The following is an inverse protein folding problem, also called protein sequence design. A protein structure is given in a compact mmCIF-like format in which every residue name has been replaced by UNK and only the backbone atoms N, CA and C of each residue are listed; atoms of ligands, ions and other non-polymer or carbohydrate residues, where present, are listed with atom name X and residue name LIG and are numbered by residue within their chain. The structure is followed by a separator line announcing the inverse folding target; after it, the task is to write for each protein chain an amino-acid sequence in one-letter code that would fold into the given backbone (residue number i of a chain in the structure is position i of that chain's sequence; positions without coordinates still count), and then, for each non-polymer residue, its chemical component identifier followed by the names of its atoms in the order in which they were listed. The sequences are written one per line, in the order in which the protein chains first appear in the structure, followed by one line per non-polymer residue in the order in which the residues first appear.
data_IF_677794789280
#
_entry.id   IF_677794789280
#
_cell.length_a   1.000
_cell.length_b   1.000
_cell.length_c   1.000
_cell.angle_alpha   90.00
_cell.angle_beta   90.00
_cell.angle_gamma   90.00
#
_symmetry.space_group_name_H-M   'P 1'
#
loop_
_entity.id
_entity.type
_entity.pdbx_description
1 polymer ?
#
# COMPACT_ATOMS: atom_id res chain seq x y z
N UNK A 1 10.15 33.75 -45.15
CA UNK A 1 8.73 34.53 -44.66
C UNK A 1 7.81 33.52 -44.50
N UNK A 2 6.96 32.40 -45.31
CA UNK A 2 5.68 31.26 -45.47
C UNK A 2 6.51 30.30 -44.02
N UNK A 3 7.61 30.13 -43.55
CA UNK A 3 7.89 28.93 -43.02
C UNK A 3 7.71 29.09 -41.45
N UNK A 4 8.38 30.65 -40.78
CA UNK A 4 8.20 30.93 -39.48
C UNK A 4 7.21 31.00 -39.08
N UNK A 5 5.83 31.51 -39.68
CA UNK A 5 4.75 31.74 -39.36
C UNK A 5 4.12 30.54 -39.00
N UNK A 6 4.51 29.52 -39.95
CA UNK A 6 3.67 27.61 -39.88
C UNK A 6 4.37 26.90 -38.55
N UNK A 7 5.24 27.04 -38.39
CA UNK A 7 6.33 26.64 -37.33
C UNK A 7 5.92 27.38 -35.72
N UNK A 8 5.57 28.48 -35.97
CA UNK A 8 5.14 29.26 -34.71
C UNK A 8 3.48 29.52 -34.25
N UNK A 9 2.73 28.59 -35.26
CA UNK A 9 1.26 28.42 -34.70
C UNK A 9 1.38 26.75 -34.66
N UNK A 10 2.65 26.00 -35.02
CA UNK A 10 2.34 24.44 -34.64
C UNK A 10 3.02 24.62 -33.53
N UNK A 11 3.78 25.30 -32.84
CA UNK A 11 4.50 25.19 -31.62
C UNK A 11 3.22 25.84 -30.73
N UNK A 12 2.53 26.94 -30.61
CA UNK A 12 1.27 27.21 -30.12
C UNK A 12 0.54 25.98 -29.61
N UNK A 13 0.19 25.35 -30.61
CA UNK A 13 -0.54 24.42 -30.82
C UNK A 13 -0.51 23.79 -30.01
N UNK A 14 0.99 22.66 -29.85
CA UNK A 14 1.51 21.72 -29.64
C UNK A 14 1.44 22.08 -28.28
N UNK A 15 1.82 23.33 -27.57
CA UNK A 15 1.91 24.28 -26.01
C UNK A 15 0.48 23.78 -25.42
N UNK A 16 -0.74 23.96 -26.48
CA UNK A 16 -2.02 24.04 -26.30
C UNK A 16 -2.27 22.79 -25.71
N UNK A 17 -1.81 21.89 -26.53
CA UNK A 17 -2.62 20.17 -26.25
C UNK A 17 -1.91 19.77 -25.17
N UNK A 18 -0.27 20.00 -24.85
CA UNK A 18 -0.12 19.00 -23.58
C UNK A 18 -0.69 19.90 -23.00
N UNK A 19 -1.03 21.43 -22.56
CA UNK A 19 -1.64 22.09 -21.60
C UNK A 19 -2.85 21.15 -20.82
N UNK A 20 -3.45 21.27 -21.89
CA UNK A 20 -4.95 19.85 -22.17
C UNK A 20 -4.52 18.65 -21.65
N UNK A 21 -3.49 17.90 -21.96
CA UNK A 21 -3.17 16.48 -21.22
C UNK A 21 -2.23 16.65 -20.06
N UNK A 22 -1.72 18.01 -19.63
CA UNK A 22 -1.37 17.92 -17.95
C UNK A 22 -2.38 17.83 -17.40
N UNK A 23 -3.47 18.95 -17.61
CA UNK A 23 -4.30 18.90 -16.99
C UNK A 23 -5.37 18.03 -16.52
N UNK A 24 -5.86 17.22 -17.84
CA UNK A 24 -6.12 15.31 -17.64
C UNK A 24 -5.23 14.99 -16.91
N UNK A 25 -4.27 14.79 -16.91
CA UNK A 25 -3.21 13.53 -16.22
C UNK A 25 -3.34 14.28 -14.71
N UNK A 26 -3.45 15.47 -14.35
CA UNK A 26 -3.88 16.25 -12.89
C UNK A 26 -5.60 16.12 -12.21
N UNK A 27 -6.27 15.67 -13.22
CA UNK A 27 -7.40 15.26 -13.13
C UNK A 27 -7.18 14.02 -12.11
N UNK A 28 -6.55 12.99 -13.25
CA UNK A 28 -6.76 11.95 -12.44
C UNK A 28 -6.15 11.28 -11.28
N UNK A 29 -4.64 12.24 -11.49
CA UNK A 29 -3.93 12.11 -10.40
C UNK A 29 -4.72 12.13 -8.67
N UNK A 30 -5.53 13.64 -9.10
CA UNK A 30 -6.29 13.96 -7.71
C UNK A 30 -7.53 12.70 -7.70
N UNK A 31 -8.05 12.20 -8.48
CA UNK A 31 -8.46 10.95 -8.41
C UNK A 31 -8.59 9.64 -7.37
N UNK A 32 -7.47 9.34 -8.13
CA UNK A 32 -6.56 8.40 -7.65
C UNK A 32 -6.05 8.56 -5.82
N UNK A 33 -5.46 10.30 -5.67
CA UNK A 33 -4.71 9.92 -4.38
C UNK A 33 -6.11 10.42 -3.51
N UNK A 34 -7.68 10.84 -3.61
CA UNK A 34 -8.62 10.51 -2.76
C UNK A 34 -8.86 9.03 -2.93
N UNK A 35 -9.12 8.33 -3.97
CA UNK A 35 -9.19 6.63 -3.28
C UNK A 35 -8.43 6.10 -2.65
N UNK A 36 -6.64 6.44 -2.39
CA UNK A 36 -6.24 5.86 -2.13
C UNK A 36 -5.92 6.31 -0.40
N UNK A 37 -5.51 7.74 -0.72
CA UNK A 37 -5.88 8.32 0.77
C UNK A 37 -7.22 9.02 1.73
N UNK A 38 -8.06 8.40 1.04
CA UNK A 38 -9.58 8.44 1.73
C UNK A 38 -9.33 8.52 2.77
N UNK A 39 -10.44 8.47 3.55
CA UNK A 39 -11.21 8.59 5.06
C UNK A 39 -10.19 7.01 5.91
N UNK A 40 -9.51 6.97 6.71
CA UNK A 40 -9.37 5.61 7.32
C UNK A 40 -9.99 5.18 8.42
N UNK A 41 -10.49 3.81 8.43
CA UNK A 41 -11.46 3.55 9.68
C UNK A 41 -11.23 3.74 10.40
N UNK A 42 -12.67 4.16 11.64
CA UNK A 42 -12.27 4.50 12.94
C UNK A 42 -12.51 3.34 13.53
N UNK A 43 -11.71 2.35 14.61
CA UNK A 43 -11.08 0.97 14.99
C UNK A 43 -11.62 1.41 16.63
N UNK A 44 -12.62 0.01 16.98
CA UNK A 44 -12.70 -0.17 18.75
C UNK A 44 -11.68 0.01 19.09
N UNK A 45 -10.34 -0.57 18.78
CA UNK A 45 -9.19 -0.70 19.83
C UNK A 45 -8.18 -0.82 18.18
N UNK A 46 -6.44 0.39 18.89
CA UNK A 46 -5.58 0.36 18.01
C UNK A 46 -5.89 1.60 16.59
N UNK A 47 -5.12 1.50 16.27
CA UNK A 47 -4.91 2.53 15.07
C UNK A 47 -3.93 2.22 14.11
N UNK A 48 -4.53 2.24 12.79
CA UNK A 48 -4.21 2.55 11.50
C UNK A 48 -3.50 3.55 10.68
N UNK A 49 -2.67 3.33 9.72
CA UNK A 49 -2.10 4.63 8.73
C UNK A 49 -2.17 4.14 7.40
N UNK A 50 -1.99 4.67 6.36
CA UNK A 50 -1.39 4.26 4.99
C UNK A 50 -1.50 5.49 4.26
N UNK A 51 -0.45 5.51 3.26
CA UNK A 51 -0.21 6.76 2.17
C UNK A 51 0.68 6.07 1.03
N UNK A 52 0.61 6.95 0.15
CA UNK A 52 0.98 6.26 -1.34
C UNK A 52 1.47 7.36 -1.66
N UNK A 53 2.84 7.54 -2.36
CA UNK A 53 3.68 8.65 -2.76
C UNK A 53 4.12 7.99 -4.43
N UNK A 54 3.69 8.62 -5.38
CA UNK A 54 3.67 8.35 -6.57
C UNK A 54 4.95 8.75 -6.59
N UNK A 55 5.90 8.01 -7.83
CA UNK A 55 7.51 8.65 -8.33
C UNK A 55 7.04 9.46 -9.47
N UNK A 56 5.83 9.25 -10.30
CA UNK A 56 5.35 10.51 -11.20
C UNK A 56 4.54 11.03 -10.87
N UNK A 57 3.63 11.39 -11.59
CA UNK A 57 2.11 12.51 -11.47
C UNK A 57 1.05 11.63 -10.90
N UNK A 58 1.50 10.43 -11.35
CA UNK A 58 0.21 9.17 -10.99
C UNK A 58 1.04 7.31 -10.84
N UNK A 59 0.56 6.86 -10.20
CA UNK A 59 1.50 5.62 -9.69
C UNK A 59 1.28 4.27 -10.43
N UNK A 60 1.30 3.09 -9.98
CA UNK A 60 0.76 1.24 -9.88
C UNK A 60 0.90 1.43 -8.31
N UNK A 61 1.45 1.49 -7.34
CA UNK A 61 0.52 1.64 -6.18
C UNK A 61 -0.68 1.52 -5.41
N UNK A 62 -1.16 0.56 -5.21
CA UNK A 62 -2.51 0.26 -4.20
C UNK A 62 -2.43 0.05 -3.17
N UNK A 63 -3.11 0.84 -1.84
CA UNK A 63 -3.45 -0.01 -0.84
C UNK A 63 -4.93 0.43 -0.76
N UNK A 64 -5.74 -0.34 0.43
CA UNK A 64 -7.02 0.01 0.67
C UNK A 64 -7.60 -1.07 2.07
N UNK A 65 -8.62 0.00 3.10
CA UNK A 65 -9.48 -0.26 4.10
C UNK A 65 -10.35 -0.98 3.47
N UNK A 66 -11.15 -1.95 4.22
CA UNK A 66 -12.40 -2.20 3.76
C UNK A 66 -13.17 -2.79 4.99
N UNK A 67 -13.52 -2.19 5.78
CA UNK A 67 -14.19 -2.59 6.92
C UNK A 67 -15.35 -3.80 7.01
N UNK A 68 -14.89 -4.94 7.68
CA UNK A 68 -16.03 -5.88 7.63
C UNK A 68 -17.13 -5.97 8.57
N UNK A 69 -18.24 -6.49 8.08
CA UNK A 69 -19.64 -6.57 8.77
C UNK A 69 -19.49 -7.09 10.39
N UNK A 70 -18.29 -7.60 10.75
CA UNK A 70 -18.05 -8.51 11.98
C UNK A 70 -17.29 -7.86 12.47
N UNK A 71 -17.02 -6.61 12.09
CA UNK A 71 -15.68 -5.45 12.92
C UNK A 71 -14.50 -5.87 12.89
N UNK A 72 -14.25 -6.68 11.86
CA UNK A 72 -12.68 -7.45 11.45
C UNK A 72 -12.46 -6.03 10.21
N UNK A 73 -11.04 -5.88 10.19
CA UNK A 73 -11.04 -5.03 9.02
C UNK A 73 -10.05 -6.14 7.90
N UNK A 74 -10.47 -5.58 6.71
CA UNK A 74 -9.77 -6.19 5.67
C UNK A 74 -8.59 -5.16 5.11
N UNK A 75 -7.56 -5.71 4.63
CA UNK A 75 -6.64 -4.59 4.43
C UNK A 75 -5.96 -4.88 3.23
N UNK A 76 -5.70 -4.44 2.07
CA UNK A 76 -4.66 -4.61 0.68
C UNK A 76 -3.65 -3.67 0.56
N UNK A 77 -2.39 -3.92 0.12
CA UNK A 77 -1.62 -3.58 -0.03
C UNK A 77 -0.94 -4.07 -1.82
N UNK A 78 -0.52 -3.52 -2.71
CA UNK A 78 0.08 -3.71 -3.86
C UNK A 78 0.61 -2.78 -4.58
N UNK A 79 1.22 -3.75 -5.75
CA UNK A 79 2.36 -2.82 -6.52
C UNK A 79 2.07 -3.77 -8.26
N UNK A 80 1.41 -2.80 -9.05
CA UNK A 80 1.61 -2.64 -10.41
C UNK A 80 2.52 -3.17 -11.60
N UNK A 81 2.92 -4.04 -12.23
CA UNK A 81 3.89 -3.83 -13.13
C UNK A 81 3.67 -2.87 -14.08
N UNK A 82 5.00 -2.01 -13.75
CA UNK A 82 5.34 -0.60 -14.82
C UNK A 82 4.96 0.71 -13.71
N UNK A 83 5.27 1.95 -14.54
CA UNK A 83 4.75 3.20 -14.14
C UNK A 83 3.72 4.16 -14.39
N UNK A 84 3.69 5.19 -13.77
CA UNK A 84 2.81 6.37 -14.57
C UNK A 84 1.22 5.41 -14.95
N UNK A 85 0.60 6.19 -15.83
CA UNK A 85 -0.64 5.95 -16.30
C UNK A 85 -1.18 4.60 -16.93
N UNK A 86 -0.54 4.34 -17.60
CA UNK A 86 -0.93 2.45 -17.65
C UNK A 86 -0.97 2.02 -16.53
N UNK A 87 -0.17 1.99 -15.44
CA UNK A 87 0.05 1.35 -13.84
C UNK A 87 -1.12 1.96 -13.46
N UNK A 88 -0.98 3.24 -13.59
CA UNK A 88 -2.58 3.85 -12.53
C UNK A 88 -3.62 2.87 -13.57
N UNK A 89 -4.09 2.90 -14.36
CA UNK A 89 -5.16 2.31 -14.80
C UNK A 89 -5.55 1.10 -14.16
N UNK A 90 -4.44 -0.06 -14.43
CA UNK A 90 -4.57 -1.46 -13.87
C UNK A 90 -4.90 -1.06 -12.04
N UNK A 91 -3.75 -0.15 -11.59
CA UNK A 91 -4.76 0.13 -10.07
C UNK A 91 -5.97 0.44 -10.10
N UNK A 92 -6.96 0.96 -10.54
CA UNK A 92 -7.85 1.27 -10.31
C UNK A 92 -9.14 -0.03 -11.10
N UNK A 93 -8.39 -0.90 -11.76
CA UNK A 93 -9.23 -2.11 -11.84
C UNK A 93 -8.98 -3.02 -10.98
N UNK A 94 -7.63 -3.30 -10.06
CA UNK A 94 -6.93 -3.86 -8.89
C UNK A 94 -8.51 -3.44 -7.96
N UNK A 95 -8.42 -2.43 -7.87
CA UNK A 95 -9.20 -1.45 -6.44
C UNK A 95 -10.47 -2.28 -6.73
N UNK A 96 -10.96 -2.16 -7.86
CA UNK A 96 -12.58 -2.63 -8.40
C UNK A 96 -12.50 -4.08 -7.75
N UNK A 97 -11.59 -4.70 -8.08
CA UNK A 97 -11.88 -6.31 -8.00
C UNK A 97 -11.60 -6.77 -6.75
N UNK A 98 -10.56 -5.72 -5.81
CA UNK A 98 -10.20 -6.02 -4.39
C UNK A 98 -11.75 -5.84 -3.71
N UNK A 99 -12.50 -4.65 -4.23
CA UNK A 99 -13.96 -4.10 -3.19
C UNK A 99 -14.92 -4.89 -3.55
N UNK A 100 -14.70 -5.67 -4.88
CA UNK A 100 -16.32 -6.71 -4.88
C UNK A 100 -15.08 -8.02 -4.37
N UNK A 101 -14.56 -8.37 -4.17
CA UNK A 101 -13.89 -9.76 -3.42
C UNK A 101 -14.29 -9.67 -2.28
N UNK A 102 -13.89 -8.17 -1.40
CA UNK A 102 -14.41 -8.25 -0.28
C UNK A 102 -15.36 -8.58 0.62
N UNK A 103 -15.75 -7.56 -0.31
CA UNK A 103 -17.69 -8.01 0.16
C UNK A 103 -18.19 -9.30 -0.02
N UNK A 104 -17.34 -10.36 -0.57
CA UNK A 104 -17.83 -11.68 -1.02
C UNK A 104 -17.10 -12.48 -0.11
N UNK A 105 -16.11 -12.88 0.32
CA UNK A 105 -15.51 -14.03 0.52
C UNK A 105 -14.94 -13.45 2.46
N UNK A 106 -15.26 -14.62 2.86
CA UNK A 106 -14.42 -15.06 3.86
C UNK A 106 -13.39 -14.80 4.40
N UNK A 107 -12.22 -14.85 3.83
CA UNK A 107 -10.62 -14.26 3.99
C UNK A 107 -9.97 -14.16 3.08
N UNK A 108 -8.46 -13.45 2.97
CA UNK A 108 -7.73 -12.68 2.49
C UNK A 108 -7.30 -13.93 1.45
N UNK A 109 -7.16 -15.16 1.22
CA UNK A 109 -6.72 -16.06 0.62
C UNK A 109 -8.25 -16.20 -0.27
N UNK A 110 -8.81 -16.54 0.20
CA UNK A 110 -9.83 -16.49 -0.83
C UNK A 110 -10.39 -14.87 -1.82
N UNK A 111 -9.86 -14.24 -1.32
CA UNK A 111 -10.14 -12.56 -1.78
C UNK A 111 -8.95 -12.49 -2.76
N UNK A 112 -8.00 -13.00 -2.69
CA UNK A 112 -6.66 -12.76 -3.94
C UNK A 112 -7.01 -14.07 -4.66
N UNK A 113 -7.81 -14.91 -4.38
CA UNK A 113 -8.17 -16.41 -5.67
C UNK A 113 -9.51 -15.40 -6.48
N UNK A 114 -10.24 -15.18 -5.79
CA UNK A 114 -11.60 -14.09 -6.23
C UNK A 114 -10.67 -12.94 -7.68
N UNK A 115 -9.95 -12.37 -6.98
CA UNK A 115 -9.02 -11.40 -7.94
C UNK A 115 -8.50 -11.60 -8.91
N UNK A 116 -7.33 -13.05 -8.59
CA UNK A 116 -7.03 -13.39 -9.58
C UNK A 116 -7.65 -14.10 -10.78
N UNK A 117 -8.85 -14.41 -10.22
CA UNK A 117 -9.81 -15.37 -11.41
C UNK A 117 -10.41 -14.09 -12.05
N UNK A 118 -10.91 -12.53 -11.55
CA UNK A 118 -11.48 -11.51 -11.90
C UNK A 118 -10.13 -11.18 -13.09
N UNK A 119 -9.22 -10.69 -12.56
CA UNK A 119 -7.94 -10.14 -13.72
C UNK A 119 -7.13 -10.84 -14.15
N UNK A 120 -7.43 -12.40 -14.25
CA UNK A 120 -5.75 -12.96 -15.01
C UNK A 120 -6.13 -12.54 -16.48
N UNK A 121 -7.50 -12.91 -17.11
CA UNK A 121 -7.20 -12.85 -18.75
C UNK A 121 -7.00 -11.27 -19.10
N UNK A 122 -7.33 -9.91 -18.74
CA UNK A 122 -6.94 -8.86 -18.80
C UNK A 122 -5.27 -8.70 -18.68
N UNK A 123 -5.28 -9.15 -16.96
CA UNK A 123 -3.30 -8.94 -16.67
C UNK A 123 -2.81 -9.54 -18.17
N UNK A 124 -3.33 -10.92 -18.28
CA UNK A 124 -2.47 -11.64 -18.93
C UNK A 124 -2.24 -11.05 -20.65
N UNK A 125 -3.03 -10.56 -20.97
CA UNK A 125 -3.49 -9.85 -22.14
C UNK A 125 -2.44 -8.76 -22.21
N UNK A 126 -2.48 -7.79 -21.60
CA UNK A 126 -1.43 -6.67 -21.02
C UNK A 126 0.10 -6.85 -21.17
N UNK A 127 0.20 -8.69 -20.69
CA UNK A 127 1.40 -8.88 -20.47
C UNK A 127 1.83 -7.64 -18.63
N UNK A 128 0.98 -7.73 -18.17
CA UNK A 128 1.39 -7.50 -16.74
C UNK A 128 1.08 -8.15 -15.63
N UNK A 129 1.13 -7.73 -14.24
CA UNK A 129 0.80 -8.14 -13.09
C UNK A 129 0.49 -7.81 -12.30
N UNK A 130 0.27 -7.84 -10.90
CA UNK A 130 0.15 -7.03 -9.55
C UNK A 130 0.81 -7.91 -8.43
N UNK A 131 1.47 -7.32 -7.16
CA UNK A 131 1.82 -8.05 -6.38
C UNK A 131 0.96 -7.59 -5.43
N UNK A 132 0.59 -8.19 -4.32
CA UNK A 132 -0.55 -8.33 -3.56
C UNK A 132 -0.20 -8.72 -2.03
N UNK A 133 -0.18 -7.76 -1.06
CA UNK A 133 -0.63 -8.61 0.26
C UNK A 133 -1.87 -8.04 0.91
N UNK A 134 -2.69 -9.81 1.51
CA UNK A 134 -4.38 -9.16 2.02
C UNK A 134 -4.32 -9.16 3.09
N UNK A 135 -5.08 -8.67 3.83
CA UNK A 135 -4.95 -9.43 5.32
C UNK A 135 -5.94 -8.72 6.03
N UNK A 136 -6.57 -9.74 7.22
CA UNK A 136 -8.01 -9.83 8.09
C UNK A 136 -7.37 -9.13 9.27
N UNK A 137 -7.70 -8.04 10.08
CA UNK A 137 -7.09 -7.76 11.25
C UNK A 137 -8.58 -7.67 12.23
N UNK A 138 -8.65 -8.64 13.49
CA UNK A 138 -9.64 -8.38 14.41
C UNK A 138 -9.14 -7.14 15.18
N UNK A 139 -9.28 -6.23 15.41
CA UNK A 139 -8.76 -5.06 16.53
C UNK A 139 -9.27 -5.74 18.02
N UNK A 140 -10.42 -6.58 18.10
CA UNK A 140 -10.85 -6.76 19.39
C UNK A 140 -9.98 -7.82 20.23
N UNK A 141 -9.92 -9.19 19.14
CA UNK A 141 -9.18 -10.01 19.75
C UNK A 141 -7.50 -9.94 19.49
N UNK A 142 -7.07 -9.25 18.63
CA UNK A 142 -5.53 -9.40 17.92
C UNK A 142 -5.76 -10.22 17.06
N UNK A 143 -6.46 -10.75 16.45
CA UNK A 143 -6.13 -12.17 15.48
C UNK A 143 -6.03 -11.02 14.12
N UNK A 144 -5.06 -12.02 13.70
CA UNK A 144 -4.15 -11.18 12.42
C UNK A 144 -4.05 -12.45 11.54
N UNK A 145 -5.26 -12.53 10.11
CA UNK A 145 -4.63 -13.54 9.46
C UNK A 145 -4.26 -12.70 7.76
N UNK A 146 -3.14 -13.44 7.13
CA UNK A 146 -2.86 -12.72 5.62
C UNK A 146 -2.81 -13.82 4.54
N UNK A 147 -2.69 -13.13 3.68
CA UNK A 147 -2.60 -14.26 2.46
C UNK A 147 -1.52 -13.16 1.58
N UNK A 148 -0.40 -14.10 0.79
CA UNK A 148 0.22 -13.38 -0.05
C UNK A 148 0.54 -13.59 -1.42
N UNK A 149 0.40 -12.51 -2.46
CA UNK A 149 0.17 -13.00 -3.88
C UNK A 149 2.05 -12.43 -4.69
N UNK A 150 2.56 -12.71 -3.72
CA UNK A 150 4.40 -12.40 -4.07
C UNK A 150 4.54 -10.95 -3.83
N UNK A 151 4.19 -10.63 -2.81
CA UNK A 151 4.56 -8.95 -2.19
C UNK A 151 5.65 -8.98 -1.23
N UNK A 152 5.97 -8.31 -1.22
CA UNK A 152 7.11 -7.86 0.14
C UNK A 152 5.73 -8.65 1.79
N UNK A 153 7.01 -9.39 2.34
CA UNK A 153 6.67 -9.98 3.61
C UNK A 153 6.39 -8.40 4.49
N UNK A 154 4.70 -8.56 5.73
CA UNK A 154 5.23 -7.20 6.17
C UNK A 154 5.93 -7.82 7.62
N UNK A 155 6.34 -6.49 8.10
CA UNK A 155 7.16 -6.08 8.97
C UNK A 155 6.53 -6.50 10.11
N UNK A 156 6.67 -7.19 11.25
CA UNK A 156 6.28 -7.32 12.90
C UNK A 156 7.00 -7.23 13.75
N UNK A 157 6.64 -5.86 14.17
CA UNK A 157 8.07 -5.02 15.37
C UNK A 157 7.22 -5.55 16.72
N UNK A 158 7.49 -6.05 17.57
CA UNK A 158 7.03 -6.28 19.37
C UNK A 158 8.09 -5.49 20.24
N UNK A 159 8.10 -5.25 20.85
CA UNK A 159 8.62 -4.42 22.44
C UNK A 159 9.62 -5.06 22.58
N UNK A 160 9.41 -6.52 23.05
CA UNK A 160 10.46 -7.01 23.33
C UNK A 160 11.56 -8.39 22.42
N UNK A 161 11.10 -7.92 20.68
CA UNK A 161 11.88 -8.67 20.03
C UNK A 161 12.56 -7.36 18.75
N UNK A 162 13.36 -8.19 18.13
CA UNK A 162 13.70 -7.32 17.05
C UNK A 162 12.58 -7.53 15.82
N UNK A 163 12.71 -6.38 15.03
CA UNK A 163 11.77 -6.08 14.15
C UNK A 163 12.18 -7.36 12.98
N UNK A 164 11.22 -7.90 12.25
CA UNK A 164 11.23 -9.58 11.81
C UNK A 164 9.99 -9.58 10.21
N UNK A 165 10.42 -9.56 9.51
CA UNK A 165 9.58 -10.09 8.03
C UNK A 165 8.24 -11.32 8.96
N UNK A 166 7.16 -10.87 8.48
CA UNK A 166 6.68 -12.05 8.96
C UNK A 166 6.78 -13.44 7.53
N UNK A 167 6.40 -14.54 8.79
CA UNK A 167 6.95 -15.74 7.78
C UNK A 167 6.06 -15.74 5.97
N UNK A 168 7.26 -15.94 5.04
CA UNK A 168 6.55 -15.70 3.62
C UNK A 168 5.68 -16.92 3.40
N UNK A 169 4.59 -16.67 2.74
CA UNK A 169 3.29 -17.40 1.79
C UNK A 169 3.60 -18.02 0.69
N UNK A 170 3.90 -18.87 0.29
CA UNK A 170 4.14 -19.39 -1.72
C UNK A 170 2.91 -18.72 -1.88
N UNK A 171 3.26 -17.68 -2.08
CA UNK A 171 1.96 -17.26 -3.78
C UNK A 171 2.74 -16.42 -4.70
N UNK A 172 1.67 -16.65 -5.89
CA UNK A 172 2.19 -15.77 -7.28
C UNK A 172 1.25 -14.75 -7.36
N UNK A 173 1.86 -13.58 -7.86
CA UNK A 173 1.08 -12.65 -8.58
C UNK A 173 -0.36 -12.56 -8.91
N UNK A 174 -0.64 -11.83 -8.88
CA UNK A 174 -2.30 -11.75 -9.71
C UNK A 174 -1.88 -11.69 -11.53
N UNK A 175 -2.41 -12.61 -11.87
CA UNK A 175 -2.13 -12.53 -13.53
C UNK A 175 -0.78 -13.83 -13.67
N UNK A 176 -0.63 -14.09 -12.66
CA UNK A 176 0.84 -14.97 -13.16
C UNK A 176 0.21 -16.40 -13.39
N UNK A 177 -0.64 -16.55 -12.51
CA UNK A 177 -1.38 -18.82 -12.72
C UNK A 177 -2.74 -18.36 -13.08
N UNK A 178 -3.19 -18.82 -14.18
CA UNK A 178 -4.43 -19.23 -13.91
C UNK A 178 -5.15 -19.93 -12.74
N UNK A 179 -6.36 -19.64 -11.88
CA UNK A 179 -6.58 -20.44 -10.78
C UNK A 179 -6.07 -20.73 -9.68
N UNK A 180 -5.12 -19.71 -9.62
CA UNK A 180 -4.51 -19.86 -8.34
C UNK A 180 -5.14 -19.27 -7.07
N UNK A 181 -4.99 -20.63 -6.20
CA UNK A 181 -5.46 -20.47 -4.47
C UNK A 181 -3.91 -19.64 -3.84
N UNK A 182 -4.61 -19.13 -2.97
CA UNK A 182 -3.49 -18.25 -1.90
C UNK A 182 -3.73 -19.02 -0.28
N UNK A 183 -2.98 -19.49 -0.02
CA UNK A 183 -2.27 -20.12 1.50
C UNK A 183 -2.88 -18.95 2.27
N UNK A 184 -3.52 -18.96 3.68
CA UNK A 184 -3.19 -18.03 4.71
C UNK A 184 -2.32 -18.34 6.06
N UNK A 185 -2.24 -17.77 6.31
CA UNK A 185 -1.67 -17.98 7.88
C UNK A 185 -1.92 -16.33 9.08
N UNK A 186 -2.07 -17.16 10.15
CA UNK A 186 -2.62 -16.64 11.40
C UNK A 186 -1.69 -16.13 12.19
N UNK A 187 -1.46 -14.92 12.68
CA UNK A 187 -0.57 -14.24 14.17
C UNK A 187 -1.76 -13.79 14.81
N UNK A 188 -1.29 -13.93 15.72
CA UNK A 188 -2.03 -12.98 17.15
C UNK A 188 -0.99 -11.70 17.65
N UNK A 189 -1.23 -10.40 17.46
CA UNK A 189 -0.96 -9.40 17.98
C UNK A 189 -1.38 -9.10 19.36
N UNK A 190 -0.33 -9.01 19.76
CA UNK A 190 -0.15 -8.85 21.18
C UNK A 190 -0.22 -6.67 21.47
N UNK A 191 -0.52 -6.42 22.94
CA UNK A 191 -0.82 -4.94 22.68
C UNK A 191 0.61 -4.42 22.23
N UNK A 192 0.17 -3.28 21.94
CA UNK A 192 1.78 -2.43 21.07
C UNK A 192 2.06 -3.15 20.01
N UNK A 193 2.02 -4.13 19.34
CA UNK A 193 2.45 -4.59 18.57
C UNK A 193 2.65 -3.75 17.41
N UNK A 194 3.49 -3.30 16.55
CA UNK A 194 3.19 -3.08 14.78
C UNK A 194 3.39 -3.59 13.72
N UNK A 195 2.58 -3.86 12.67
CA UNK A 195 2.60 -4.26 11.25
C UNK A 195 2.87 -3.26 10.65
N UNK A 196 3.78 -3.25 9.65
CA UNK A 196 4.35 -2.23 8.77
C UNK A 196 4.35 -2.88 7.59
N UNK A 197 3.69 -2.70 6.40
CA UNK A 197 3.24 -2.95 4.71
C UNK A 197 3.87 -1.81 4.22
N UNK A 198 4.78 -2.18 3.06
CA UNK A 198 5.11 -1.45 2.52
C UNK A 198 5.85 -2.06 1.25
N UNK A 199 5.43 -1.03 -0.21
CA UNK A 199 6.25 -1.72 -1.58
C UNK A 199 7.71 -1.31 -1.87
N UNK A 200 8.39 -2.25 -2.53
CA UNK A 200 9.42 -1.99 -2.71
C UNK A 200 10.55 -0.58 -3.06
N UNK A 201 9.74 0.25 -3.35
CA UNK A 201 10.23 1.69 -3.46
C UNK A 201 10.43 2.20 -2.38
N UNK A 202 10.21 1.66 -0.49
CA UNK A 202 10.83 2.15 0.22
C UNK A 202 12.47 1.45 0.45
N UNK A 203 12.69 0.14 0.16
CA UNK A 203 13.73 -0.17 0.56
C UNK A 203 14.91 -0.32 -0.64
N UNK A 204 14.21 -0.03 -2.05
CA UNK A 204 14.52 0.07 -3.42
C UNK A 204 15.33 1.38 -3.46
N UNK A 205 14.39 2.61 -2.65
CA UNK A 205 15.15 4.18 -2.35
C UNK A 205 16.83 4.26 -2.66
N UNK A 206 17.10 5.10 -3.67
CA UNK A 206 18.40 5.48 -3.82
C UNK A 206 19.25 6.91 -3.08
N UNK A 207 20.51 6.69 -2.75
CA UNK A 207 20.93 7.80 -2.25
C UNK A 207 21.95 8.13 -3.86
N UNK A 208 22.61 9.53 -3.53
CA UNK A 208 23.91 9.82 -4.31
C UNK A 208 24.69 8.98 -4.79
N UNK A 209 25.20 7.49 -3.84
CA UNK A 209 26.00 6.64 -4.60
C UNK A 209 25.47 5.10 -5.34
N UNK A 210 23.96 5.55 -5.30
CA UNK A 210 22.99 4.73 -5.67
C UNK A 210 23.21 3.40 -4.61
N UNK A 211 23.32 3.93 -3.58
CA UNK A 211 23.26 2.39 -2.57
C UNK A 211 22.03 1.92 -2.60
N UNK A 212 20.68 1.53 -2.06
CA UNK A 212 19.78 1.45 -1.72
C UNK A 212 19.46 1.98 -0.11
N UNK A 213 18.48 1.91 0.36
CA UNK A 213 18.00 2.28 1.93
C UNK A 213 18.24 0.97 2.73
N UNK A 214 17.64 -0.27 1.75
CA UNK A 214 17.73 -1.36 2.63
C UNK A 214 16.56 -1.98 4.07
N UNK A 215 16.48 -3.25 3.39
CA UNK A 215 15.75 -3.72 4.68
C UNK A 215 16.15 -3.41 6.01
N UNK A 216 17.57 -3.76 6.25
CA UNK A 216 18.20 -3.89 7.76
C UNK A 216 18.03 -2.12 8.04
N UNK A 217 17.82 -1.51 7.85
CA UNK A 217 17.75 -0.04 8.33
C UNK A 217 16.68 0.15 8.12
N UNK A 218 15.64 -0.58 7.69
CA UNK A 218 14.26 0.17 7.78
C UNK A 218 13.75 -0.86 9.11
N UNK A 219 13.58 -1.93 9.24
CA UNK A 219 13.77 -2.99 10.78
C UNK A 219 14.51 -2.03 12.03
N UNK A 220 15.53 -1.64 12.03
CA UNK A 220 16.11 -0.82 12.67
C UNK A 220 15.14 0.40 13.08
N UNK A 221 14.66 1.03 12.15
CA UNK A 221 14.44 2.22 12.23
C UNK A 221 12.57 2.36 12.81
N UNK A 222 11.85 1.00 12.31
CA UNK A 222 10.88 0.55 12.54
C UNK A 222 10.68 0.20 14.19
N UNK A 223 12.28 -0.85 14.86
CA UNK A 223 12.40 -0.95 15.70
C UNK A 223 12.21 0.23 16.86
N UNK A 224 13.38 1.16 16.77
CA UNK A 224 13.62 2.22 17.66
C UNK A 224 12.86 3.25 17.54
N UNK A 225 11.30 3.49 16.99
CA UNK A 225 10.29 3.93 17.17
C UNK A 225 8.77 3.50 17.03
N UNK A 226 8.82 2.07 17.41
CA UNK A 226 7.89 1.49 17.73
C UNK A 226 6.93 1.54 18.99
N UNK A 227 7.80 2.67 19.79
CA UNK A 227 6.79 2.88 21.11
C UNK A 227 6.13 4.33 20.69
N UNK A 228 6.28 5.11 19.35
CA UNK A 228 5.51 6.42 19.14
C UNK A 228 4.42 5.86 19.13
N UNK A 229 3.29 7.04 18.31
CA UNK A 229 2.14 7.14 18.02
C UNK A 229 2.62 7.01 16.49
N UNK A 230 1.33 5.98 15.36
CA UNK A 230 1.65 5.45 14.23
C UNK A 230 1.76 6.88 13.37
N UNK A 231 1.47 7.77 13.56
CA UNK A 231 1.30 9.43 12.62
C UNK A 231 2.90 9.50 12.59
N UNK A 232 3.26 9.42 13.87
CA UNK A 232 4.67 10.04 14.14
C UNK A 232 6.02 8.52 13.50
N UNK A 233 5.41 7.67 13.41
CA UNK A 233 6.28 6.96 12.86
C UNK A 233 5.80 6.49 11.41
N UNK A 234 5.11 7.02 10.86
CA UNK A 234 4.39 7.43 9.89
C UNK A 234 5.66 8.69 9.05
N UNK A 235 5.39 9.69 9.53
CA UNK A 235 6.17 10.87 8.88
C UNK A 235 8.11 10.35 9.35
N UNK A 236 8.19 9.87 10.42
CA UNK A 236 9.62 9.58 10.64
C UNK A 236 10.10 8.48 9.90
N UNK A 237 8.82 7.79 8.93
CA UNK A 237 9.83 6.58 7.72
C UNK A 237 10.08 7.69 6.71
N UNK A 238 9.08 8.59 6.20
CA UNK A 238 8.50 9.76 5.15
C UNK A 238 9.99 10.04 5.31
N UNK A 239 10.17 11.11 6.16
CA UNK A 239 11.43 11.92 6.30
C UNK A 239 12.87 11.34 6.31
N UNK A 240 13.01 10.48 6.67
CA UNK A 240 13.76 8.80 6.64
C UNK A 240 14.31 9.11 5.30
N UNK A 241 13.42 8.39 4.65
CA UNK A 241 13.96 8.12 2.96
C UNK A 241 14.25 9.46 2.20
N UNK A 242 13.56 10.52 2.85
CA UNK A 242 13.77 12.11 2.13
C UNK A 242 15.27 12.41 2.19
N UNK A 243 15.65 12.59 3.55
CA UNK A 243 17.16 12.35 3.80
C UNK A 243 18.10 11.54 3.48
N UNK A 244 17.79 10.23 3.10
CA UNK A 244 18.65 9.22 2.66
C UNK A 244 18.68 9.52 1.28
N UNK A 245 18.11 10.09 0.28
CA UNK A 245 17.61 10.26 -0.84
C UNK A 245 18.38 11.18 -1.52
N UNK A 246 18.92 12.33 -0.86
CA UNK A 246 19.42 13.43 -0.52
C UNK A 246 18.20 14.70 -1.52
N UNK A 247 17.38 14.35 -1.63
CA UNK A 247 16.25 15.42 -2.25
C UNK A 247 16.43 14.60 -4.06
N UNK A 248 16.91 13.41 -4.24
CA UNK A 248 16.60 13.08 -5.62
C UNK A 248 15.20 12.68 -5.57
N UNK A 249 15.04 12.66 -7.21
CA UNK A 249 13.59 12.16 -7.41
C UNK A 249 12.99 10.72 -7.24
N UNK A 250 12.45 10.08 -6.55
CA UNK A 250 11.87 8.98 -6.21
C UNK A 250 12.12 8.23 -7.77
N UNK A 251 12.26 6.36 -7.87
CA UNK A 251 12.80 5.69 -8.75
C UNK A 251 11.26 4.97 -9.22
N UNK A 252 10.79 4.62 -8.03
CA UNK A 252 9.38 3.67 -7.66
C UNK A 252 8.71 4.51 -6.67
N UNK A 253 7.34 3.94 -6.75
CA UNK A 253 5.92 4.61 -6.08
C UNK A 253 6.80 4.33 -4.51
N UNK A 254 5.75 4.79 -3.64
CA UNK A 254 6.61 4.33 -2.33
C UNK A 254 5.00 4.39 -1.51
N UNK A 255 4.40 3.18 -0.91
CA UNK A 255 3.59 2.88 -0.41
C UNK A 255 3.58 2.11 0.88
N UNK A 256 2.83 2.91 1.95
CA UNK A 256 3.49 2.05 3.35
C UNK A 256 1.94 2.10 3.88
N UNK A 257 1.54 1.01 4.42
CA UNK A 257 0.49 0.80 5.41
C UNK A 257 1.01 0.61 6.66
N UNK A 258 0.31 0.74 8.05
CA UNK A 258 0.53 0.72 9.10
C UNK A 258 -0.94 0.17 10.03
N UNK A 259 -0.30 -0.81 10.74
CA UNK A 259 -1.29 -1.10 12.04
C UNK A 259 -0.83 -1.29 13.42
N UNK A 260 -1.27 -0.73 14.16
CA UNK A 260 -0.77 -0.87 15.43
C UNK A 260 -2.05 -1.23 16.80
N UNK A 261 -1.25 -2.85 17.24
CA UNK A 261 -2.73 -2.83 18.29
C UNK A 261 -2.36 -1.69 19.48
N UNK A 262 -3.62 -1.58 20.25
CA UNK A 262 -4.06 -0.85 21.17
C UNK A 262 -3.53 -1.28 22.46
N UNK A 263 -3.16 -0.18 23.58
CA UNK A 263 -2.72 -0.87 24.56
C UNK A 263 -3.93 -1.06 25.25
N UNK A 264 -4.53 -2.40 25.71
CA UNK A 264 -5.73 -2.27 26.59
C UNK A 264 -5.04 -2.57 27.75
N UNK A 265 -4.85 -1.02 28.18
CA UNK A 265 -5.17 -1.14 29.86
C UNK A 265 -6.82 -1.18 30.12
N UNK A 266 -6.52 -2.62 30.55
CA UNK A 266 -8.44 -2.28 31.26
C UNK A 266 -8.59 -1.27 32.28
N UNK A 267 -9.16 -0.37 31.86
CA UNK A 267 -9.79 0.23 32.93
C UNK A 267 -11.34 -0.48 33.13
N UNK A 268 -11.68 -1.50 34.28
CA UNK A 268 -12.64 -1.30 35.13
C UNK A 268 -13.08 0.54 35.14
N UNK A 269 -13.98 0.84 34.55
CA UNK A 269 -14.99 1.49 34.45
C UNK A 269 -15.95 1.00 35.90
N UNK A 270 -15.24 0.26 36.99
CA UNK A 270 -15.91 0.68 38.31
C UNK A 270 -16.34 2.10 38.81
N UNK A 271 -17.57 2.19 38.84
CA UNK A 271 -18.14 3.25 40.04
C UNK A 271 -17.40 4.59 40.29
N UNK A 272 -17.60 5.41 39.99
CA UNK A 272 -18.43 6.52 41.00
C UNK A 272 -19.50 7.38 40.36
N UNK A 273 -20.47 7.10 40.48
CA UNK A 273 -21.53 8.03 40.72
C UNK A 273 -21.33 8.54 42.42
N UNK A 274 -21.68 9.71 42.62
CA UNK A 274 -23.25 10.23 42.87
C UNK A 274 -24.05 10.94 41.42
#
# INVERSE_FOLDING_TARGET
MKGSNMESSQRIHEQSQDAVLLREIHLAKNIQQRLLNGAKPLLSNGAISGISLPARIIGGDYFDFYPLPDGRLRLIIGDVMGKGIPAAMLMILTRGAFRSAAESTAGPGETLTAMNNALYGDLRTLNSFVTVCCADWDPSSGQFIYANGGHNAPILVRTDTEATELPTLNGIMLGGLPGQAYDEKEIHLKASDLLFFYTDGVVEAQNRASEMYNLERLLSLLHSHADKPIAEIENTVVRTLEEYTEGLPQRDDITIVMLKMGNHLGEDLSDTAP
#
